data_IF_685152831425
#
_entry.id   IF_685152831425
#
_cell.length_a   1.000
_cell.length_b   1.000
_cell.length_c   1.000
_cell.angle_alpha   90.00
_cell.angle_beta   90.00
_cell.angle_gamma   90.00
#
_symmetry.space_group_name_H-M   'P 1'
#
loop_
_entity.id
_entity.type
_entity.pdbx_description
1 polymer ?
#
# COMPACT_ATOMS: atom_id res chain seq x y z
N UNK A 1 26.46 -26.27 6.58
CA UNK A 1 25.50 -26.03 7.35
C UNK A 1 24.74 -24.70 7.66
N UNK A 2 25.51 -23.51 7.85
CA UNK A 2 24.70 -22.05 8.32
C UNK A 2 24.70 -21.01 7.47
N UNK A 3 25.11 -21.68 5.93
CA UNK A 3 24.69 -20.92 4.96
C UNK A 3 22.97 -20.74 4.31
N UNK A 4 22.65 -22.22 4.06
CA UNK A 4 21.48 -22.37 3.96
C UNK A 4 20.26 -21.45 4.69
N UNK A 5 20.55 -21.55 5.69
CA UNK A 5 19.28 -21.09 6.71
C UNK A 5 19.72 -19.32 7.38
N UNK A 6 21.11 -19.05 6.66
CA UNK A 6 20.88 -17.28 6.33
C UNK A 6 20.12 -16.94 4.86
N UNK A 7 20.02 -17.93 3.75
CA UNK A 7 19.70 -17.51 2.55
C UNK A 7 17.89 -17.26 2.76
N UNK A 8 17.58 -18.64 3.59
CA UNK A 8 15.72 -18.17 3.28
C UNK A 8 15.74 -17.20 4.36
N UNK A 9 16.15 -16.66 5.41
CA UNK A 9 15.98 -15.72 6.44
C UNK A 9 16.06 -14.29 5.36
N UNK A 10 17.07 -14.03 4.57
CA UNK A 10 16.93 -13.00 3.43
C UNK A 10 16.25 -12.89 2.34
N UNK A 11 15.86 -13.99 1.96
CA UNK A 11 14.81 -13.80 0.95
C UNK A 11 13.24 -13.84 1.87
N UNK A 12 13.27 -14.21 2.70
CA UNK A 12 11.60 -14.40 3.07
C UNK A 12 11.62 -12.89 3.92
N UNK A 13 12.89 -11.77 4.27
CA UNK A 13 12.75 -10.65 4.90
C UNK A 13 12.44 -9.44 3.61
N UNK A 14 12.87 -10.40 2.18
CA UNK A 14 12.57 -9.12 0.62
C UNK A 14 11.40 -9.32 0.78
N UNK A 15 11.29 -10.62 -0.06
CA UNK A 15 9.25 -11.40 -0.08
C UNK A 15 8.68 -10.61 1.21
N UNK A 16 8.76 -10.99 2.36
CA UNK A 16 7.89 -10.26 3.36
C UNK A 16 7.54 -8.56 3.22
N UNK A 17 8.76 -7.94 2.91
CA UNK A 17 8.60 -6.48 2.93
C UNK A 17 7.99 -5.83 1.23
N UNK A 18 8.06 -7.28 0.35
CA UNK A 18 7.87 -6.53 -1.23
C UNK A 18 7.28 -7.28 -1.83
N UNK A 19 6.67 -8.07 -1.18
CA UNK A 19 5.59 -9.21 -2.03
C UNK A 19 6.41 -9.67 -3.01
N UNK A 20 5.37 -9.71 -4.20
CA UNK A 20 5.24 -10.83 -5.39
C UNK A 20 6.28 -9.28 -6.39
N UNK A 21 6.70 -8.39 -5.96
CA UNK A 21 7.20 -6.92 -6.52
C UNK A 21 8.84 -7.39 -6.81
N UNK A 22 9.09 -8.30 -5.64
CA UNK A 22 10.70 -8.82 -5.96
C UNK A 22 11.03 -9.67 -6.89
N UNK A 23 9.83 -10.49 -6.94
CA UNK A 23 10.17 -11.75 -7.87
C UNK A 23 10.28 -11.23 -9.26
N UNK A 24 8.97 -9.64 -9.19
CA UNK A 24 9.12 -9.52 -10.85
C UNK A 24 10.11 -8.10 -11.18
N UNK A 25 10.84 -7.31 -9.98
CA UNK A 25 11.61 -6.78 -10.37
C UNK A 25 12.73 -7.35 -10.42
N UNK A 26 13.45 -8.83 -10.18
CA UNK A 26 14.45 -9.29 -10.42
C UNK A 26 14.48 -10.19 -11.55
N UNK A 27 13.03 -10.63 -12.19
CA UNK A 27 12.69 -10.77 -13.04
C UNK A 27 13.24 -9.82 -14.61
N UNK A 28 12.52 -8.38 -13.98
CA UNK A 28 12.21 -7.80 -14.90
C UNK A 28 13.81 -7.02 -15.81
N UNK A 29 14.45 -6.77 -14.74
CA UNK A 29 15.99 -5.84 -14.83
C UNK A 29 17.19 -6.69 -15.17
N UNK A 30 17.09 -8.10 -14.57
CA UNK A 30 18.18 -8.90 -15.33
C UNK A 30 18.04 -9.78 -16.60
N UNK A 31 16.85 -9.91 -17.46
CA UNK A 31 16.95 -10.73 -18.96
C UNK A 31 17.42 -10.00 -19.98
N UNK A 32 18.17 -8.60 -19.87
CA UNK A 32 19.34 -8.18 -20.95
C UNK A 32 20.43 -9.39 -21.15
N UNK A 33 21.06 -9.67 -20.48
CA UNK A 33 22.25 -10.34 -20.58
C UNK A 33 22.11 -12.03 -20.79
N UNK A 34 21.87 -12.28 -22.10
CA UNK A 34 22.21 -13.79 -22.81
C UNK A 34 23.43 -14.61 -21.84
N UNK A 35 22.95 -15.01 -20.73
CA UNK A 35 24.02 -15.93 -20.17
C UNK A 35 23.37 -17.00 -19.44
N UNK A 36 23.15 -18.05 -20.31
CA UNK A 36 22.62 -18.88 -19.96
C UNK A 36 23.26 -19.76 -19.11
N UNK A 37 24.46 -19.16 -18.44
CA UNK A 37 25.32 -20.43 -17.31
C UNK A 37 25.20 -19.51 -16.07
N UNK A 38 24.38 -18.96 -15.97
CA UNK A 38 24.97 -17.99 -14.57
C UNK A 38 24.28 -18.69 -13.46
N UNK A 39 24.37 -19.09 -12.60
CA UNK A 39 24.06 -19.69 -11.18
C UNK A 39 23.30 -18.70 -10.37
N UNK A 40 22.51 -18.08 -10.87
CA UNK A 40 22.04 -16.71 -10.21
C UNK A 40 22.30 -16.53 -8.39
N UNK A 41 22.17 -17.44 -7.66
CA UNK A 41 21.93 -17.66 -5.95
C UNK A 41 23.50 -17.51 -5.73
N UNK A 42 24.57 -18.13 -5.92
CA UNK A 42 25.89 -18.39 -5.67
C UNK A 42 26.84 -17.43 -5.45
N UNK A 43 27.07 -16.40 -6.26
CA UNK A 43 27.81 -15.25 -6.11
C UNK A 43 27.45 -13.83 -5.58
N UNK A 44 25.84 -13.82 -5.40
CA UNK A 44 25.37 -12.79 -4.47
C UNK A 44 25.81 -12.57 -3.50
N UNK A 45 24.85 -13.26 -2.59
CA UNK A 45 25.41 -14.24 -0.89
C UNK A 45 26.71 -13.95 -0.32
N UNK A 46 27.94 -14.66 -0.98
CA UNK A 46 29.17 -14.53 -0.43
C UNK A 46 29.66 -13.02 -0.65
N UNK A 47 28.82 -12.22 -1.51
CA UNK A 47 29.34 -10.64 -1.30
C UNK A 47 28.75 -9.91 -0.29
N UNK A 48 27.42 -10.60 0.30
CA UNK A 48 26.37 -9.41 1.49
C UNK A 48 26.84 -10.30 2.87
N UNK A 49 27.19 -11.09 2.96
CA UNK A 49 27.13 -12.23 4.43
C UNK A 49 28.88 -11.60 5.08
N UNK A 50 29.71 -10.64 4.44
CA UNK A 50 30.84 -10.13 4.77
C UNK A 50 30.50 -8.49 5.25
N UNK A 51 29.30 -8.41 5.04
CA UNK A 51 29.07 -6.67 5.20
C UNK A 51 27.97 -6.49 6.62
N UNK A 52 28.22 -7.53 7.23
CA UNK A 52 26.94 -7.54 8.60
C UNK A 52 27.53 -7.93 9.54
N UNK A 53 28.72 -8.20 10.12
CA UNK A 53 29.73 -8.25 11.49
C UNK A 53 31.05 -7.49 11.39
N UNK A 54 30.77 -5.85 11.44
CA UNK A 54 31.66 -5.56 12.76
C UNK A 54 31.22 -4.09 12.34
N UNK A 55 30.85 -3.19 13.96
CA UNK A 55 30.31 -1.82 13.98
C UNK A 55 31.78 -1.22 13.46
N UNK A 56 32.22 -0.28 13.55
CA UNK A 56 33.20 0.81 13.27
C UNK A 56 33.70 0.55 11.16
N UNK A 57 33.52 1.59 10.66
CA UNK A 57 34.18 2.21 9.47
C UNK A 57 33.65 2.57 8.89
N UNK A 58 33.22 4.17 8.95
CA UNK A 58 32.72 4.77 7.39
C UNK A 58 33.06 5.18 6.28
N UNK A 59 34.63 4.57 6.55
CA UNK A 59 35.87 4.93 5.36
C UNK A 59 35.87 3.69 4.62
N UNK A 60 35.89 2.74 5.07
CA UNK A 60 35.52 1.61 3.80
C UNK A 60 34.81 1.63 2.72
N UNK A 61 33.13 2.14 3.30
CA UNK A 61 32.28 2.28 2.51
C UNK A 61 32.59 3.51 1.53
N UNK A 62 32.99 4.59 2.36
CA UNK A 62 33.22 5.69 0.82
C UNK A 62 34.67 5.59 -0.08
N UNK A 63 35.30 4.22 0.34
CA UNK A 63 36.65 3.88 0.05
C UNK A 63 35.99 2.94 -0.99
N UNK A 64 35.28 2.07 -1.47
CA UNK A 64 34.82 0.97 -1.96
C UNK A 64 33.68 1.85 -3.15
N UNK A 65 33.08 2.83 -2.57
CA UNK A 65 32.55 3.58 -3.43
C UNK A 65 33.39 4.50 -4.51
N UNK A 66 34.22 5.00 -3.82
CA UNK A 66 35.12 6.33 -4.54
C UNK A 66 35.56 5.08 -5.64
N UNK A 67 36.33 4.37 -5.59
CA UNK A 67 36.85 2.77 -6.43
C UNK A 67 35.44 2.22 -7.39
N UNK A 68 34.72 2.46 -6.97
CA UNK A 68 33.24 1.48 -7.64
C UNK A 68 32.73 2.75 -8.82
N UNK A 69 32.54 4.30 -8.45
CA UNK A 69 32.19 5.23 -9.58
C UNK A 69 33.57 5.27 -9.88
N UNK A 70 34.67 5.43 -9.37
CA UNK A 70 35.96 5.05 -10.68
C UNK A 70 35.68 4.57 -11.91
N UNK A 71 36.02 2.81 -11.56
CA UNK A 71 35.95 1.44 -12.16
C UNK A 71 34.82 1.92 -12.94
N UNK A 72 33.20 2.70 -12.61
CA UNK A 72 32.18 2.42 -13.41
C UNK A 72 32.66 3.91 -14.45
N UNK A 73 33.25 4.61 -14.06
CA UNK A 73 33.77 5.59 -15.42
C UNK A 73 34.48 5.71 -16.63
N UNK A 74 35.03 4.54 -16.60
CA UNK A 74 36.07 4.33 -17.61
C UNK A 74 34.80 3.01 -19.03
N UNK A 75 34.04 2.53 -18.71
CA UNK A 75 32.68 1.84 -19.20
C UNK A 75 31.45 2.00 -18.99
N UNK A 76 31.13 3.09 -20.07
CA UNK A 76 29.83 3.56 -20.09
C UNK A 76 28.90 4.55 -19.34
N UNK A 77 29.88 5.56 -18.48
CA UNK A 77 29.21 5.96 -18.11
C UNK A 77 28.23 7.42 -18.22
N UNK A 78 27.51 7.35 -19.16
CA UNK A 78 26.59 8.44 -20.19
C UNK A 78 25.13 8.05 -20.05
N UNK A 79 24.50 7.02 -20.18
CA UNK A 79 23.13 6.73 -20.26
C UNK A 79 22.23 6.12 -19.14
N UNK A 80 23.41 5.50 -18.02
CA UNK A 80 22.21 4.47 -17.09
C UNK A 80 22.75 5.31 -15.67
N UNK A 81 23.35 5.98 -15.34
CA UNK A 81 23.28 6.88 -13.81
C UNK A 81 22.37 7.88 -14.02
N UNK A 82 21.48 7.98 -15.36
CA UNK A 82 20.56 9.53 -15.42
C UNK A 82 19.10 8.33 -14.76
N UNK A 83 18.63 7.32 -14.53
CA UNK A 83 17.62 6.76 -14.63
C UNK A 83 17.79 6.38 -13.48
N UNK A 84 18.92 6.38 -12.22
CA UNK A 84 18.11 6.27 -10.80
C UNK A 84 18.71 7.32 -10.22
N UNK A 85 18.11 8.61 -10.67
CA UNK A 85 18.02 9.84 -10.18
C UNK A 85 17.87 9.83 -8.80
N UNK A 86 18.70 10.79 -8.15
CA UNK A 86 18.79 10.96 -6.39
C UNK A 86 17.26 11.03 -5.94
N UNK A 87 16.62 11.68 -7.00
CA UNK A 87 15.06 11.90 -6.53
C UNK A 87 14.00 10.35 -6.30
N UNK A 88 14.87 9.37 -6.90
CA UNK A 88 14.12 7.55 -6.73
C UNK A 88 14.75 7.21 -4.89
N UNK A 89 16.09 7.83 -4.96
CA UNK A 89 16.73 6.97 -3.92
C UNK A 89 16.56 8.48 -2.36
N UNK A 90 15.97 9.42 -2.39
CA UNK A 90 15.49 10.32 -1.85
C UNK A 90 13.98 10.34 -0.98
N UNK A 91 13.06 9.75 -2.63
CA UNK A 91 11.75 9.92 -2.65
C UNK A 91 12.14 8.22 -1.56
N UNK A 92 12.80 7.34 -1.69
CA UNK A 92 12.68 6.26 -1.06
C UNK A 92 13.19 6.11 0.31
N UNK A 93 14.26 7.01 0.57
CA UNK A 93 14.37 7.72 1.78
C UNK A 93 13.72 8.65 2.84
N UNK A 94 12.91 8.99 2.54
CA UNK A 94 11.39 10.02 2.60
C UNK A 94 10.26 8.81 3.17
N UNK A 95 10.43 7.89 2.55
CA UNK A 95 9.40 7.27 2.69
C UNK A 95 9.79 6.10 3.78
N UNK A 96 10.68 6.44 4.09
CA UNK A 96 11.52 5.76 5.47
C UNK A 96 11.35 5.96 6.61
N UNK A 97 11.97 7.32 6.72
CA UNK A 97 11.93 8.17 7.53
C UNK A 97 10.94 9.07 8.46
N UNK A 98 9.90 8.85 7.88
CA UNK A 98 8.15 9.56 8.38
C UNK A 98 7.68 8.82 8.57
N UNK A 99 6.75 8.73 10.03
CA UNK A 99 6.25 7.82 11.02
C UNK A 99 4.71 7.81 10.18
N UNK A 100 5.07 6.35 9.38
CA UNK A 100 3.72 6.19 8.80
C UNK A 100 2.37 5.89 9.64
N UNK A 101 1.03 6.62 9.77
CA UNK A 101 0.56 5.95 10.23
C UNK A 101 -0.09 5.01 10.25
N UNK A 102 -0.43 4.06 10.84
CA UNK A 102 -0.97 3.14 10.49
C UNK A 102 -1.81 2.20 11.57
N UNK A 103 -2.90 1.52 11.40
CA UNK A 103 -4.23 0.51 12.17
C UNK A 103 -3.99 -0.72 11.74
N UNK A 104 -4.05 -1.51 13.07
CA UNK A 104 -3.89 -2.81 13.48
C UNK A 104 -5.57 -3.04 13.32
N UNK A 105 -6.34 -4.18 12.61
CA UNK A 105 -7.69 -4.77 12.88
C UNK A 105 -7.21 -6.05 12.87
N UNK A 106 -8.68 -6.99 13.24
CA UNK A 106 -8.79 -8.46 12.94
C UNK A 106 -9.29 -8.81 11.89
N UNK A 107 -8.76 -9.93 11.28
CA UNK A 107 -9.53 -10.39 10.03
C UNK A 107 -9.23 -11.87 10.11
N UNK A 108 -10.08 -12.38 10.45
CA UNK A 108 -10.31 -14.00 10.40
C UNK A 108 -9.30 -14.36 12.11
N UNK A 109 -9.64 -13.42 12.94
CA UNK A 109 -8.57 -13.75 14.26
C UNK A 109 -7.19 -13.49 14.20
N UNK A 110 -6.86 -13.15 12.69
CA UNK A 110 -5.38 -12.89 13.17
C UNK A 110 -5.46 -10.86 12.79
N UNK A 111 -4.33 -10.69 13.37
CA UNK A 111 -3.31 -9.22 13.18
C UNK A 111 -3.62 -8.71 11.81
N UNK A 112 -4.00 -7.93 11.44
CA UNK A 112 -3.56 -6.84 10.00
C UNK A 112 -3.60 -5.48 10.01
N UNK A 113 -2.18 -5.38 9.80
CA UNK A 113 -2.02 -3.79 9.90
C UNK A 113 -2.24 -3.39 8.49
N UNK A 114 -2.42 -2.29 8.19
CA UNK A 114 -3.08 -1.40 7.39
C UNK A 114 -1.87 -0.08 7.89
N UNK A 115 -1.15 0.65 6.30
CA UNK A 115 -0.28 2.08 6.50
C UNK A 115 -1.64 2.85 6.23
N UNK A 116 -0.89 4.06 6.25
CA UNK A 116 -1.36 5.21 6.27
C UNK A 116 -3.16 5.45 6.50
N UNK A 117 -3.24 4.98 7.36
CA UNK A 117 -4.63 4.77 8.06
C UNK A 117 -4.40 6.11 9.34
N UNK A 118 -5.39 7.20 9.71
CA UNK A 118 -5.17 7.57 10.75
C UNK A 118 -6.08 7.17 11.54
N UNK A 119 -6.03 7.25 12.94
CA UNK A 119 -7.23 6.88 14.13
C UNK A 119 -7.57 8.06 14.65
N UNK A 120 -8.54 8.79 14.47
CA UNK A 120 -9.61 10.19 15.16
C UNK A 120 -10.09 9.67 15.77
N UNK A 121 -10.43 10.75 16.98
CA UNK A 121 -11.27 10.93 17.71
C UNK A 121 -12.67 11.47 17.48
N UNK A 122 -13.57 10.26 16.97
CA UNK A 122 -15.28 11.22 16.33
C UNK A 122 -16.19 10.82 17.89
N UNK A 123 -17.32 11.36 17.62
CA UNK A 123 -18.47 11.66 18.30
C UNK A 123 -18.87 10.27 17.28
N UNK A 124 -19.11 9.20 17.92
CA UNK A 124 -20.09 8.19 17.35
C UNK A 124 -21.66 8.56 16.90
N UNK A 125 -22.86 8.69 16.60
CA UNK A 125 -23.71 9.28 16.66
C UNK A 125 -24.92 8.14 15.93
N UNK A 126 -25.47 6.67 16.99
CA UNK A 126 -26.26 5.86 15.94
C UNK A 126 -27.58 5.99 15.52
N UNK A 127 -27.26 6.57 14.10
CA UNK A 127 -28.97 7.17 13.17
C UNK A 127 -30.35 6.34 13.44
N UNK A 128 -31.14 7.02 13.31
CA UNK A 128 -32.01 6.15 12.91
C UNK A 128 -32.49 5.32 12.10
N UNK A 129 -32.95 4.53 11.48
CA UNK A 129 -32.69 3.16 10.60
C UNK A 129 -33.62 4.06 9.50
N UNK A 130 -34.92 4.73 9.24
CA UNK A 130 -35.60 5.27 8.43
C UNK A 130 -34.56 5.97 7.71
N UNK A 131 -33.60 6.92 8.33
CA UNK A 131 -32.73 7.99 7.75
C UNK A 131 -31.39 7.07 6.63
N UNK A 132 -31.09 5.86 7.83
CA UNK A 132 -30.03 5.44 6.95
C UNK A 132 -30.49 4.79 5.94
N UNK A 133 -31.77 4.35 6.09
CA UNK A 133 -32.49 3.81 4.64
C UNK A 133 -32.61 4.66 3.45
N UNK A 134 -32.63 5.49 3.73
CA UNK A 134 -33.03 6.68 2.80
C UNK A 134 -31.59 7.28 1.70
N UNK A 135 -30.85 7.52 2.72
CA UNK A 135 -29.38 7.53 2.80
C UNK A 135 -28.55 6.41 1.28
N UNK A 136 -29.14 5.02 2.12
CA UNK A 136 -28.40 3.96 1.98
C UNK A 136 -29.02 4.00 -0.05
N UNK A 137 -30.48 4.56 -0.02
CA UNK A 137 -31.21 3.75 -1.53
C UNK A 137 -30.72 5.15 -2.86
N UNK A 138 -30.25 6.18 -1.64
CA UNK A 138 -29.79 7.36 -2.69
C UNK A 138 -28.12 6.80 -3.41
N UNK A 139 -27.43 5.85 -2.44
CA UNK A 139 -26.78 5.64 -2.38
C UNK A 139 -26.23 4.71 -3.96
N UNK A 140 -27.65 3.98 -3.34
CA UNK A 140 -27.51 3.05 -4.27
C UNK A 140 -28.04 3.48 -6.01
N UNK A 141 -28.94 4.30 -5.68
CA UNK A 141 -29.61 5.03 -6.89
C UNK A 141 -28.81 5.64 -7.95
N UNK A 142 -27.92 6.18 -7.05
CA UNK A 142 -26.61 7.57 -8.48
C UNK A 142 -25.29 7.60 -7.58
N UNK A 143 -25.41 7.77 -6.64
CA UNK A 143 -24.36 8.45 -5.69
C UNK A 143 -22.66 7.85 -5.63
N UNK A 144 -23.33 6.23 -5.73
CA UNK A 144 -22.10 5.67 -6.01
C UNK A 144 -21.23 5.16 -7.19
N UNK A 145 -22.40 5.17 -8.54
CA UNK A 145 -21.77 5.34 -9.87
C UNK A 145 -21.30 6.59 -9.90
N UNK A 146 -21.71 7.75 -9.45
CA UNK A 146 -21.22 9.32 -9.75
C UNK A 146 -20.08 9.55 -9.31
N UNK A 147 -19.85 9.20 -7.98
CA UNK A 147 -18.56 8.97 -7.09
C UNK A 147 -17.20 8.03 -8.02
N UNK A 148 -17.38 7.35 -8.77
CA UNK A 148 -16.68 5.95 -9.37
C UNK A 148 -16.32 6.56 -10.94
N UNK A 149 -17.21 7.33 -11.64
CA UNK A 149 -16.84 8.54 -12.52
C UNK A 149 -16.18 10.09 -12.15
N UNK A 150 -16.38 10.31 -11.18
CA UNK A 150 -15.63 11.57 -10.97
C UNK A 150 -14.48 11.24 -10.57
N UNK A 151 -13.86 10.14 -10.10
CA UNK A 151 -12.33 9.35 -9.83
C UNK A 151 -11.74 8.48 -10.99
N UNK A 152 -12.29 8.65 -12.18
CA UNK A 152 -11.69 8.29 -12.94
C UNK A 152 -11.34 8.70 -14.10
N UNK A 153 -10.83 10.12 -14.04
CA UNK A 153 -10.36 11.25 -14.51
C UNK A 153 -9.16 10.99 -14.06
N UNK A 154 -8.34 10.74 -13.03
CA UNK A 154 -7.27 10.44 -12.08
C UNK A 154 -6.32 9.15 -12.50
N UNK A 155 -5.96 8.99 -13.64
CA UNK A 155 -5.76 8.04 -14.74
C UNK A 155 -4.52 7.55 -13.69
N UNK A 156 -3.60 8.82 -13.53
CA UNK A 156 -2.08 8.61 -12.83
C UNK A 156 -2.14 7.62 -11.88
N UNK A 157 -3.05 8.23 -10.84
CA UNK A 157 -3.53 7.79 -9.42
C UNK A 157 -3.76 6.21 -9.36
N UNK A 158 -4.87 5.86 -10.76
CA UNK A 158 -5.65 4.89 -10.45
C UNK A 158 -4.66 3.71 -11.13
N UNK A 159 -3.66 4.32 -11.97
CA UNK A 159 -2.63 2.90 -12.63
C UNK A 159 -1.07 3.03 -11.47
N UNK A 160 -1.18 4.07 -10.40
CA UNK A 160 -0.18 3.73 -9.40
C UNK A 160 -0.90 3.39 -8.50
N UNK A 161 -2.15 2.80 -8.02
CA UNK A 161 -2.75 1.72 -7.16
C UNK A 161 -2.78 0.46 -8.25
N UNK A 162 -2.77 0.03 -9.31
CA UNK A 162 -2.70 -1.43 -10.02
C UNK A 162 -3.82 -1.05 -10.47
N UNK A 163 -4.90 -0.36 -11.08
CA UNK A 163 -5.76 -0.80 -11.58
C UNK A 163 -5.35 -0.73 -13.34
N UNK A 164 -5.91 -2.15 -13.60
CA UNK A 164 -5.67 -2.16 -15.09
C UNK A 164 -6.78 -1.16 -16.10
N UNK A 165 -6.46 -0.76 -17.48
CA UNK A 165 -7.32 0.21 -18.24
C UNK A 165 -8.73 -0.23 -18.22
N UNK A 166 -8.97 -1.93 -18.48
CA UNK A 166 -10.39 -2.21 -17.93
C UNK A 166 -10.87 -1.83 -16.81
N UNK A 167 -10.40 -1.72 -15.72
CA UNK A 167 -10.77 -1.28 -14.39
C UNK A 167 -11.30 0.21 -14.28
N UNK A 168 -10.15 0.91 -15.02
CA UNK A 168 -10.67 2.38 -15.39
C UNK A 168 -11.87 2.79 -16.10
N UNK A 169 -11.50 1.82 -17.33
CA UNK A 169 -13.39 2.19 -17.94
C UNK A 169 -14.26 1.52 -17.32
N UNK A 170 -14.34 0.49 -16.22
CA UNK A 170 -14.96 0.30 -15.48
C UNK A 170 -16.00 1.66 -14.85
N UNK A 171 -14.86 2.41 -14.41
CA UNK A 171 -15.22 3.44 -13.42
C UNK A 171 -15.84 4.31 -14.04
N UNK A 172 -15.54 4.74 -14.88
CA UNK A 172 -16.28 5.57 -16.17
C UNK A 172 -17.36 5.22 -16.59
N UNK A 173 -17.39 3.91 -16.57
CA UNK A 173 -19.08 3.24 -16.88
C UNK A 173 -20.34 3.28 -15.33
N UNK A 174 -19.46 3.76 -14.50
CA UNK A 174 -19.68 3.98 -13.12
C UNK A 174 -19.97 2.53 -12.69
N UNK A 175 -18.90 1.80 -13.00
CA UNK A 175 -19.56 0.17 -12.44
C UNK A 175 -17.81 -0.07 -11.60
N UNK A 176 -18.36 -0.70 -10.38
CA UNK A 176 -17.09 -0.88 -9.84
C UNK A 176 -15.72 -2.43 -10.32
N UNK A 177 -15.06 -1.83 -9.98
CA UNK A 177 -13.92 -3.11 -10.53
C UNK A 177 -14.15 -4.38 -9.82
N UNK A 178 -13.32 -5.59 -10.40
CA UNK A 178 -13.90 -6.71 -9.81
C UNK A 178 -12.84 -6.41 -8.47
N UNK A 179 -13.41 -7.40 -7.59
CA UNK A 179 -12.50 -7.07 -5.79
C UNK A 179 -12.47 -5.68 -5.12
N UNK A 180 -13.00 -4.49 -5.80
CA UNK A 180 -13.32 -3.74 -5.25
C UNK A 180 -14.62 -3.15 -4.15
N UNK A 181 -14.61 -2.48 -3.44
CA UNK A 181 -16.18 -1.75 -3.14
C UNK A 181 -15.84 -0.27 -2.97
N UNK A 182 -17.16 0.66 -3.31
CA UNK A 182 -17.10 2.02 -2.57
C UNK A 182 -17.45 2.07 -1.28
N UNK A 183 -16.39 2.42 -0.39
CA UNK A 183 -16.56 2.30 1.14
C UNK A 183 -16.98 4.09 1.54
N UNK A 184 -17.70 4.07 2.57
CA UNK A 184 -18.12 5.19 3.32
C UNK A 184 -17.03 5.51 4.67
N UNK A 185 -16.15 6.53 4.69
CA UNK A 185 -15.23 6.32 5.88
C UNK A 185 -16.03 6.64 7.05
N UNK A 186 -16.83 7.59 7.55
CA UNK A 186 -17.64 7.87 8.34
C UNK A 186 -18.99 6.78 7.61
N UNK A 187 -19.61 6.29 8.49
CA UNK A 187 -20.72 4.74 8.00
C UNK A 187 -21.88 5.58 8.12
N UNK A 188 -22.57 5.57 6.58
CA UNK A 188 -24.13 5.81 7.39
C UNK A 188 -25.28 5.41 8.71
N UNK A 189 -24.67 4.75 9.16
CA UNK A 189 -25.00 3.91 10.31
C UNK A 189 -24.89 5.17 11.48
N UNK A 190 -23.78 5.97 10.95
CA UNK A 190 -23.12 7.28 11.78
C UNK A 190 -23.79 8.53 11.11
N UNK A 191 -22.75 9.38 11.74
CA UNK A 191 -23.10 11.20 11.02
C UNK A 191 -22.74 11.08 9.88
N UNK A 192 -21.97 9.99 9.12
CA UNK A 192 -21.54 9.97 8.03
C UNK A 192 -22.82 10.39 6.75
N UNK A 193 -22.25 11.05 5.43
CA UNK A 193 -23.31 11.22 4.58
C UNK A 193 -22.65 10.76 3.34
N UNK A 194 -23.94 10.95 2.03
CA UNK A 194 -22.98 10.57 0.97
C UNK A 194 -21.86 11.59 -0.03
N UNK A 195 -21.49 12.19 0.49
CA UNK A 195 -20.20 13.38 0.11
C UNK A 195 -19.05 12.58 -0.37
N UNK A 196 -19.07 12.80 -1.76
CA UNK A 196 -17.48 12.20 -2.11
C UNK A 196 -16.82 12.22 -1.67
N UNK A 197 -16.10 13.14 -0.75
CA UNK A 197 -15.20 13.14 0.14
C UNK A 197 -15.09 12.37 1.30
N UNK A 198 -16.19 11.78 1.77
CA UNK A 198 -16.71 10.28 2.46
C UNK A 198 -16.56 9.51 1.91
N UNK A 199 -15.84 8.96 0.89
CA UNK A 199 -16.59 7.98 0.04
C UNK A 199 -14.76 7.48 -0.40
N UNK A 200 -14.40 6.28 -0.26
CA UNK A 200 -13.49 5.49 -0.88
C UNK A 200 -13.49 4.39 -1.77
N UNK A 201 -12.61 4.34 -2.72
CA UNK A 201 -12.63 2.93 -3.55
C UNK A 201 -11.83 2.09 -3.31
N UNK A 202 -12.22 0.99 -2.76
CA UNK A 202 -11.30 -0.25 -1.54
C UNK A 202 -11.63 -1.20 -2.07
N UNK A 203 -9.86 -1.92 -2.13
CA UNK A 203 -9.77 -3.13 -1.99
C UNK A 203 -10.17 -4.43 -1.43
N UNK A 204 -11.58 -5.33 -1.04
CA UNK A 204 -12.46 -6.34 -0.85
C UNK A 204 -11.27 -6.77 0.57
N UNK A 205 -9.91 -7.30 0.19
CA UNK A 205 -9.40 -8.02 1.03
C UNK A 205 -8.16 -7.77 0.90
N UNK A 206 -7.00 -7.56 1.70
CA UNK A 206 -8.15 -7.19 3.52
C UNK A 206 -8.76 -6.24 3.63
N UNK A 207 -8.16 -5.17 3.16
CA UNK A 207 -8.32 -3.54 3.45
C UNK A 207 -9.96 -3.37 3.83
N UNK A 208 -10.86 -3.42 2.82
CA UNK A 208 -12.59 -3.45 3.44
C UNK A 208 -12.69 -3.91 4.39
N UNK A 209 -12.31 -5.70 4.63
CA UNK A 209 -12.67 -6.65 5.68
C UNK A 209 -12.47 -6.11 6.70
N UNK A 210 -11.32 -5.75 7.02
CA UNK A 210 -10.10 -5.23 8.62
C UNK A 210 -11.08 -3.94 9.17
N UNK A 211 -11.16 -3.18 7.88
CA UNK A 211 -11.88 -1.76 8.59
C UNK A 211 -13.04 -1.95 8.97
N UNK A 212 -13.95 -2.88 8.29
CA UNK A 212 -15.34 -2.95 8.29
C UNK A 212 -16.24 -4.06 9.72
N UNK A 213 -14.94 -5.02 9.83
CA UNK A 213 -14.74 -5.74 11.09
C UNK A 213 -15.16 -4.67 12.33
N UNK A 214 -13.76 -3.66 12.53
CA UNK A 214 -13.02 -2.85 13.61
C UNK A 214 -14.28 -1.74 13.81
N UNK A 215 -14.75 -1.36 12.52
CA UNK A 215 -16.04 -0.26 12.71
C UNK A 215 -17.65 -1.01 13.02
N UNK A 216 -18.12 -2.20 12.86
CA UNK A 216 -18.83 -2.92 13.06
C UNK A 216 -18.68 -3.41 14.78
N UNK A 217 -17.46 -3.81 15.23
CA UNK A 217 -17.16 -3.72 16.57
C UNK A 217 -17.92 -2.68 17.53
N UNK A 218 -17.66 -1.67 16.95
CA UNK A 218 -18.07 -0.16 17.94
C UNK A 218 -19.54 -0.17 17.35
N UNK A 219 -20.21 -0.15 16.44
CA UNK A 219 -21.51 -0.35 15.79
C UNK A 219 -22.50 -1.08 16.61
N UNK A 220 -22.03 -2.05 16.63
CA UNK A 220 -22.65 -2.96 17.90
C UNK A 220 -23.41 -2.84 18.67
N UNK A 221 -22.22 -1.93 19.40
CA UNK A 221 -22.56 -1.68 21.15
C UNK A 221 -23.45 -0.75 21.58
N UNK A 222 -24.13 0.17 20.61
CA UNK A 222 -24.51 1.02 20.43
C UNK A 222 -26.07 1.35 20.56
N UNK A 223 -26.81 1.67 20.79
CA UNK A 223 -28.53 1.88 20.56
C UNK A 223 -28.83 2.83 19.97
N UNK A 224 -30.12 2.85 18.96
CA UNK A 224 -30.29 4.30 18.35
C UNK A 224 -30.58 5.80 18.91
N UNK A 225 -30.08 6.24 18.48
CA UNK A 225 -29.68 7.60 19.26
C UNK A 225 -28.59 7.93 20.22
N UNK A 226 -27.83 6.86 20.70
CA UNK A 226 -27.03 6.89 21.67
C UNK A 226 -25.39 7.35 20.85
N UNK A 227 -24.93 8.49 21.61
CA UNK A 227 -23.66 9.19 21.12
C UNK A 227 -22.40 8.56 22.19
N UNK A 228 -21.15 8.24 21.54
CA UNK A 228 -20.29 8.16 22.37
C UNK A 228 -18.76 8.61 21.52
N UNK A 229 -17.75 8.76 22.34
CA UNK A 229 -16.25 9.07 21.78
C UNK A 229 -15.78 7.79 21.35
N UNK A 230 -15.37 7.69 20.12
CA UNK A 230 -14.39 6.64 19.91
C UNK A 230 -13.42 6.70 18.96
N UNK A 231 -12.32 5.67 18.52
CA UNK A 231 -11.09 5.98 17.94
C UNK A 231 -11.80 5.32 16.57
N UNK A 232 -11.67 6.19 15.27
CA UNK A 232 -12.19 5.52 13.96
C UNK A 232 -11.41 5.57 12.74
N UNK A 233 -11.11 4.15 12.34
CA UNK A 233 -10.15 4.62 11.48
C UNK A 233 -10.52 5.42 10.12
N UNK A 234 -9.40 6.26 9.65
CA UNK A 234 -9.90 7.26 8.69
C UNK A 234 -9.12 6.97 7.07
N UNK A 235 -8.90 6.95 6.32
CA UNK A 235 -7.98 6.40 5.04
C UNK A 235 -7.71 8.14 4.18
N UNK A 236 -8.93 9.05 4.09
CA UNK A 236 -8.40 10.30 3.46
C UNK A 236 -8.10 10.27 2.35
N UNK A 237 -8.32 9.01 1.65
CA UNK A 237 -8.02 9.01 0.03
C UNK A 237 -9.02 8.42 -0.48
N UNK A 238 -9.23 8.42 -1.91
CA UNK A 238 -10.00 8.63 -2.60
C UNK A 238 -10.06 6.91 -3.47
N UNK A 239 -8.60 5.96 -3.29
CA UNK A 239 -8.66 4.95 -3.29
C UNK A 239 -7.60 4.20 -2.48
N UNK A 240 -7.86 2.81 -2.21
CA UNK A 240 -6.73 2.46 -0.93
C UNK A 240 -7.19 0.78 -1.38
N UNK A 241 -5.64 0.22 -1.54
CA UNK A 241 -5.29 -1.29 -1.61
C UNK A 241 -4.03 -1.42 -1.64
#
# INVERSE_FOLDING_TARGET
MLAQESYGATKNFFTSRFGNLWDDFSRTKFAFAGLDDFHYADDIGKHTTRLYQNTSEGAEYQRLRQKLYSEAGEQSGRKVSREFSEEAVENVSRDISEPRSHFVGKLRGEDVTLYDIEMKKINYVKRDRSVLKELRNDFNKSVRKDFLKSISSDIKNLKSHGLSETDIQKLKDGLVPKGYQVHHELPLDDSGTNDFSNLVLIKNDPYHKVITNYQNSIARTMKIGESKEVLWPIIGKNIYN
#
